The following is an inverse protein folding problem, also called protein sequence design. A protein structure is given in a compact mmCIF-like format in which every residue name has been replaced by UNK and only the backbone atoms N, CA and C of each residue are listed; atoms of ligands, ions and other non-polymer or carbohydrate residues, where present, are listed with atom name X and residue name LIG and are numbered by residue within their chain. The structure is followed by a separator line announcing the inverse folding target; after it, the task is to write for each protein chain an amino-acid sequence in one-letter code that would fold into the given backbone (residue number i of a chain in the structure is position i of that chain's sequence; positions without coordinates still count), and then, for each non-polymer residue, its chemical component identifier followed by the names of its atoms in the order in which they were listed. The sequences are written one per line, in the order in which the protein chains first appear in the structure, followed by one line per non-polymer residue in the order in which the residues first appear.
data_IF_814337039339
#
_entry.id   IF_814337039339
#
_cell.length_a   1.000
_cell.length_b   1.000
_cell.length_c   1.000
_cell.angle_alpha   90.00
_cell.angle_beta   90.00
_cell.angle_gamma   90.00
#
_symmetry.space_group_name_H-M   'P 1'
#
loop_
_entity.id
_entity.type
_entity.pdbx_description
1 polymer ?
2 non-polymer ?
3 non-polymer ?
4 water ?
#
# COMPACT_ATOMS: atom_id res chain seq x y z
N UNK A 1 -9.60 0.84 -16.95
CA UNK A 1 -10.86 0.19 -16.64
C UNK A 1 -10.91 -0.38 -15.21
N UNK A 2 -9.86 -0.16 -14.44
CA UNK A 2 -9.82 -0.60 -13.05
C UNK A 2 -10.12 0.58 -12.13
N UNK A 3 -10.96 0.37 -11.12
CA UNK A 3 -11.16 1.40 -10.11
C UNK A 3 -10.55 0.95 -8.79
N UNK A 4 -9.93 1.88 -8.09
CA UNK A 4 -9.29 1.58 -6.82
C UNK A 4 -9.97 2.34 -5.68
N UNK A 5 -10.02 1.73 -4.50
CA UNK A 5 -10.54 2.40 -3.32
C UNK A 5 -9.65 2.15 -2.10
N UNK A 6 -9.02 3.19 -1.59
CA UNK A 6 -8.18 3.02 -0.40
C UNK A 6 -8.98 3.21 0.89
N UNK A 7 -8.56 2.51 1.93
CA UNK A 7 -9.16 2.67 3.26
C UNK A 7 -8.10 2.58 4.33
N UNK A 8 -8.45 2.98 5.55
CA UNK A 8 -7.52 2.90 6.66
C UNK A 8 -6.67 4.15 6.76
N UNK A 9 -5.58 4.07 7.52
CA UNK A 9 -4.67 5.20 7.62
C UNK A 9 -5.07 6.13 8.75
N UNK A 10 -4.56 7.36 8.70
CA UNK A 10 -4.86 8.34 9.73
C UNK A 10 -3.78 8.46 10.79
N UNK A 11 -4.18 8.93 11.97
CA UNK A 11 -3.25 9.25 13.04
C UNK A 11 -2.92 8.01 13.86
N UNK A 12 -1.66 7.88 14.26
CA UNK A 12 -1.24 6.73 15.05
C UNK A 12 -0.01 7.09 15.90
N UNK A 13 0.10 6.49 17.08
CA UNK A 13 1.22 6.78 17.98
C UNK A 13 2.46 6.02 17.55
N UNK A 14 3.61 6.67 17.66
CA UNK A 14 4.89 6.03 17.41
C UNK A 14 5.01 4.69 18.14
N UNK A 15 5.54 3.69 17.46
CA UNK A 15 5.65 2.36 18.02
C UNK A 15 4.39 1.53 17.78
N UNK A 16 3.30 2.20 17.42
CA UNK A 16 2.02 1.55 17.23
C UNK A 16 1.84 0.91 15.86
N UNK A 17 0.63 0.42 15.60
CA UNK A 17 0.33 -0.30 14.37
C UNK A 17 -0.87 0.28 13.63
N UNK A 18 -0.86 0.15 12.31
CA UNK A 18 -1.91 0.71 11.50
C UNK A 18 -2.06 -0.11 10.22
N UNK A 19 -3.29 -0.34 9.78
CA UNK A 19 -3.53 -1.07 8.54
C UNK A 19 -4.06 -0.15 7.46
N UNK A 20 -3.46 -0.25 6.26
CA UNK A 20 -4.04 0.33 5.06
C UNK A 20 -4.63 -0.79 4.21
N UNK A 21 -5.70 -0.49 3.47
CA UNK A 21 -6.23 -1.47 2.53
C UNK A 21 -6.58 -0.78 1.22
N UNK A 22 -6.63 -1.56 0.15
CA UNK A 22 -6.97 -1.02 -1.15
C UNK A 22 -7.77 -2.09 -1.88
N UNK A 23 -8.98 -1.73 -2.31
CA UNK A 23 -9.85 -2.66 -3.02
C UNK A 23 -9.97 -2.27 -4.48
N UNK A 24 -9.86 -3.26 -5.36
CA UNK A 24 -9.95 -3.00 -6.79
C UNK A 24 -11.14 -3.71 -7.43
N UNK A 25 -11.60 -3.16 -8.55
CA UNK A 25 -12.62 -3.83 -9.36
C UNK A 25 -12.44 -3.45 -10.81
N UNK A 26 -12.80 -4.36 -11.71
CA UNK A 26 -12.84 -4.03 -13.12
C UNK A 26 -11.79 -4.77 -13.92
N UNK A 27 -10.81 -5.34 -13.22
CA UNK A 27 -9.72 -6.03 -13.89
C UNK A 27 -9.73 -7.51 -13.62
N UNK A 28 -8.55 -8.12 -13.72
CA UNK A 28 -8.39 -9.52 -13.35
C UNK A 28 -7.43 -9.56 -12.17
N UNK A 29 -7.99 -9.34 -10.99
CA UNK A 29 -7.21 -9.15 -9.78
C UNK A 29 -6.20 -10.27 -9.51
N UNK A 30 -6.61 -11.52 -9.70
CA UNK A 30 -5.79 -12.66 -9.32
C UNK A 30 -4.46 -12.77 -10.06
N UNK A 31 -4.33 -12.12 -11.22
CA UNK A 31 -3.07 -12.21 -11.96
C UNK A 31 -2.19 -10.98 -11.84
N UNK A 32 -2.65 -9.98 -11.09
CA UNK A 32 -1.94 -8.70 -11.09
C UNK A 32 -1.16 -8.45 -9.81
N UNK A 33 -0.20 -7.53 -9.90
CA UNK A 33 0.64 -7.16 -8.76
C UNK A 33 0.08 -5.91 -8.11
N UNK A 34 -0.07 -5.98 -6.79
CA UNK A 34 -0.54 -4.86 -6.00
C UNK A 34 0.54 -4.38 -5.05
N UNK A 35 0.49 -3.10 -4.73
CA UNK A 35 1.48 -2.56 -3.83
C UNK A 35 1.16 -1.17 -3.35
N UNK A 36 2.17 -0.55 -2.74
CA UNK A 36 2.05 0.78 -2.18
C UNK A 36 3.30 1.59 -2.47
N UNK A 37 3.11 2.86 -2.81
CA UNK A 37 4.18 3.86 -2.78
C UNK A 37 3.82 4.89 -1.71
N UNK A 38 4.74 5.80 -1.40
CA UNK A 38 4.40 6.88 -0.50
C UNK A 38 5.20 8.15 -0.82
N UNK A 39 4.66 9.29 -0.42
CA UNK A 39 5.39 10.53 -0.53
C UNK A 39 5.40 11.23 0.83
N UNK A 40 6.57 11.25 1.46
CA UNK A 40 6.78 11.91 2.74
C UNK A 40 7.12 13.38 2.51
N UNK A 41 6.73 14.27 3.45
CA UNK A 41 6.86 15.72 3.32
C UNK A 41 8.15 16.20 2.67
N UNK A 42 9.29 15.72 3.15
CA UNK A 42 10.55 16.17 2.58
C UNK A 42 10.88 15.60 1.20
N UNK A 43 10.10 14.62 0.75
CA UNK A 43 10.57 13.71 -0.29
C UNK A 43 9.68 13.58 -1.52
N UNK A 44 10.16 12.85 -2.52
CA UNK A 44 9.34 12.49 -3.66
C UNK A 44 8.79 11.07 -3.46
N UNK A 45 7.73 10.74 -4.19
CA UNK A 45 7.13 9.41 -4.18
C UNK A 45 8.19 8.32 -4.27
N UNK A 46 8.06 7.29 -3.42
CA UNK A 46 8.98 6.16 -3.42
C UNK A 46 8.26 4.82 -3.20
N UNK A 47 8.85 3.75 -3.74
CA UNK A 47 8.37 2.40 -3.52
C UNK A 47 8.29 2.06 -2.04
N UNK A 48 7.23 1.38 -1.61
CA UNK A 48 7.17 0.88 -0.24
C UNK A 48 7.10 -0.65 -0.21
N UNK A 49 6.14 -1.22 -0.95
CA UNK A 49 5.95 -2.66 -0.96
C UNK A 49 5.12 -3.11 -2.14
N UNK A 50 5.30 -4.35 -2.56
CA UNK A 50 4.39 -4.96 -3.53
C UNK A 50 4.28 -6.46 -3.29
N UNK A 51 3.26 -7.07 -3.89
CA UNK A 51 3.01 -8.49 -3.74
C UNK A 51 2.48 -9.06 -5.06
N UNK A 52 3.12 -10.11 -5.54
CA UNK A 52 2.79 -10.69 -6.85
C UNK A 52 1.50 -11.47 -6.78
N UNK A 53 0.96 -11.83 -7.95
CA UNK A 53 -0.21 -12.69 -8.01
C UNK A 53 -0.01 -13.95 -7.17
N UNK A 54 1.23 -14.44 -7.13
CA UNK A 54 1.55 -15.67 -6.43
C UNK A 54 1.91 -15.52 -4.96
N UNK A 55 1.75 -14.32 -4.42
CA UNK A 55 1.99 -14.09 -3.01
C UNK A 55 3.42 -13.73 -2.64
N UNK A 56 4.27 -13.55 -3.65
CA UNK A 56 5.66 -13.16 -3.40
C UNK A 56 5.72 -11.70 -2.96
N UNK A 57 6.38 -11.43 -1.83
CA UNK A 57 6.44 -10.06 -1.33
C UNK A 57 7.77 -9.35 -1.61
N UNK A 58 7.73 -8.02 -1.60
CA UNK A 58 8.94 -7.21 -1.60
C UNK A 58 8.72 -5.91 -0.85
N UNK A 59 9.74 -5.47 -0.10
CA UNK A 59 9.66 -4.29 0.74
C UNK A 59 10.84 -3.36 0.49
N UNK A 60 10.61 -2.05 0.58
CA UNK A 60 11.72 -1.10 0.54
C UNK A 60 12.51 -1.25 1.83
N UNK A 61 13.80 -0.92 1.79
CA UNK A 61 14.66 -1.03 2.97
C UNK A 61 14.15 -0.20 4.13
N UNK A 62 13.50 0.92 3.81
CA UNK A 62 12.98 1.82 4.84
C UNK A 62 11.91 1.19 5.73
N UNK A 63 11.24 0.15 5.24
CA UNK A 63 10.15 -0.45 5.99
C UNK A 63 10.35 -1.94 6.25
N UNK A 64 11.41 -2.50 5.70
CA UNK A 64 11.66 -3.92 5.84
C UNK A 64 11.89 -4.28 7.30
N UNK A 65 11.19 -5.31 7.77
CA UNK A 65 11.24 -5.72 9.16
C UNK A 65 10.10 -5.11 9.95
N UNK A 66 9.38 -4.19 9.33
CA UNK A 66 8.31 -3.49 10.04
C UNK A 66 6.93 -3.60 9.37
N UNK A 67 6.91 -3.64 8.05
CA UNK A 67 5.64 -3.68 7.31
C UNK A 67 5.38 -5.07 6.75
N UNK A 68 4.11 -5.47 6.71
CA UNK A 68 3.74 -6.71 6.05
C UNK A 68 2.67 -6.43 5.00
N UNK A 69 2.91 -6.88 3.77
CA UNK A 69 1.90 -6.72 2.72
C UNK A 69 1.26 -8.08 2.44
N UNK A 70 -0.04 -8.07 2.20
CA UNK A 70 -0.79 -9.31 1.96
C UNK A 70 -1.98 -9.03 1.06
N UNK A 71 -2.59 -10.09 0.54
CA UNK A 71 -3.70 -9.91 -0.39
C UNK A 71 -4.78 -10.95 -0.17
N UNK A 72 -6.00 -10.58 -0.51
CA UNK A 72 -7.14 -11.48 -0.42
C UNK A 72 -7.84 -11.45 -1.76
N UNK A 73 -7.51 -12.39 -2.64
CA UNK A 73 -8.09 -12.38 -3.99
C UNK A 73 -9.61 -12.51 -3.91
N UNK A 74 -10.10 -13.13 -2.84
CA UNK A 74 -11.52 -13.26 -2.61
C UNK A 74 -12.25 -11.94 -2.50
N UNK A 75 -11.57 -10.91 -1.99
CA UNK A 75 -12.17 -9.60 -1.81
C UNK A 75 -11.54 -8.52 -2.69
N UNK A 76 -10.71 -8.93 -3.65
CA UNK A 76 -9.98 -7.99 -4.49
C UNK A 76 -9.29 -6.90 -3.66
N UNK A 77 -8.64 -7.32 -2.58
CA UNK A 77 -8.05 -6.35 -1.67
C UNK A 77 -6.59 -6.64 -1.38
N UNK A 78 -5.78 -5.58 -1.34
CA UNK A 78 -4.42 -5.69 -0.84
C UNK A 78 -4.37 -4.98 0.53
N UNK A 79 -3.54 -5.49 1.44
CA UNK A 79 -3.38 -4.89 2.77
C UNK A 79 -1.95 -4.51 3.05
N UNK A 80 -1.75 -3.37 3.70
CA UNK A 80 -0.44 -3.03 4.23
C UNK A 80 -0.54 -2.91 5.74
N UNK A 81 0.07 -3.85 6.44
CA UNK A 81 0.07 -3.80 7.90
C UNK A 81 1.36 -3.17 8.38
N UNK A 82 1.24 -2.00 8.98
CA UNK A 82 2.41 -1.22 9.35
C UNK A 82 2.64 -1.32 10.86
N UNK A 83 3.85 -1.70 11.24
CA UNK A 83 4.19 -1.86 12.66
C UNK A 83 5.39 -1.00 13.01
N UNK A 84 5.62 -0.82 14.31
CA UNK A 84 6.78 -0.07 14.79
C UNK A 84 6.88 1.29 14.10
N UNK A 85 5.76 1.99 14.04
CA UNK A 85 5.67 3.20 13.21
C UNK A 85 6.46 4.34 13.83
N UNK A 86 7.07 5.15 12.97
CA UNK A 86 7.83 6.31 13.42
C UNK A 86 7.55 7.51 12.50
N UNK A 87 7.91 8.73 12.96
CA UNK A 87 7.63 9.93 12.16
C UNK A 87 8.19 9.89 10.73
N UNK A 88 9.22 9.09 10.48
CA UNK A 88 9.74 8.94 9.13
C UNK A 88 8.69 8.30 8.21
N UNK A 89 7.67 7.67 8.80
CA UNK A 89 6.61 7.01 8.05
C UNK A 89 5.41 7.92 7.77
N UNK A 90 5.41 9.10 8.36
CA UNK A 90 4.39 10.10 8.07
C UNK A 90 4.44 10.46 6.59
N UNK A 91 3.34 10.24 5.89
CA UNK A 91 3.33 10.39 4.43
C UNK A 91 1.94 10.16 3.85
N UNK A 92 1.81 10.46 2.56
CA UNK A 92 0.65 10.04 1.78
C UNK A 92 0.97 8.72 1.10
N UNK A 93 0.15 7.71 1.38
CA UNK A 93 0.33 6.37 0.84
C UNK A 93 -0.61 6.14 -0.34
N UNK A 94 -0.06 5.68 -1.46
CA UNK A 94 -0.83 5.43 -2.68
C UNK A 94 -0.87 3.95 -3.05
N UNK A 95 -2.08 3.42 -3.23
CA UNK A 95 -2.26 2.06 -3.71
C UNK A 95 -1.77 1.95 -5.16
N UNK A 96 -1.14 0.82 -5.50
CA UNK A 96 -0.67 0.57 -6.87
C UNK A 96 -1.25 -0.73 -7.41
N UNK A 97 -1.73 -0.69 -8.65
CA UNK A 97 -2.28 -1.86 -9.32
C UNK A 97 -1.49 -2.02 -10.62
N UNK A 98 -0.51 -2.92 -10.61
CA UNK A 98 0.32 -3.15 -11.80
C UNK A 98 -0.35 -4.23 -12.64
N UNK A 99 -0.74 -3.85 -13.85
CA UNK A 99 -1.67 -4.65 -14.65
C UNK A 99 -0.96 -5.57 -15.63
N UNK A 100 -1.40 -6.82 -15.66
CA UNK A 100 -0.94 -7.74 -16.68
C UNK A 100 -2.09 -8.14 -17.61
N UNK A 101 -3.31 -7.75 -17.24
CA UNK A 101 -4.48 -8.03 -18.05
C UNK A 101 -4.86 -6.84 -18.92
N UNK A 102 -6.12 -6.78 -19.33
CA UNK A 102 -6.59 -5.66 -20.13
C UNK A 102 -6.71 -4.38 -19.32
N UNK A 103 -6.56 -3.24 -19.98
CA UNK A 103 -6.65 -1.94 -19.34
C UNK A 103 -5.35 -1.15 -19.46
N UNK A 104 -5.17 -0.16 -18.59
CA UNK A 104 -3.92 0.61 -18.56
C UNK A 104 -2.80 -0.25 -17.94
N UNK A 105 -1.54 0.17 -18.07
CA UNK A 105 -0.44 -0.65 -17.59
C UNK A 105 -0.38 -0.63 -16.06
N UNK A 106 -0.81 0.49 -15.48
CA UNK A 106 -0.80 0.66 -14.03
C UNK A 106 -1.89 1.65 -13.63
N UNK A 107 -2.44 1.47 -12.44
CA UNK A 107 -3.41 2.40 -11.86
C UNK A 107 -2.92 2.81 -10.47
N UNK A 108 -3.20 4.05 -10.09
CA UNK A 108 -2.78 4.58 -8.79
C UNK A 108 -3.97 5.06 -7.98
N UNK A 109 -3.92 4.84 -6.67
CA UNK A 109 -4.93 5.35 -5.77
C UNK A 109 -4.77 6.84 -5.60
N UNK A 110 -5.75 7.47 -4.97
CA UNK A 110 -5.74 8.92 -4.80
C UNK A 110 -4.83 9.34 -3.66
N UNK A 111 -4.49 8.40 -2.78
CA UNK A 111 -3.59 8.67 -1.67
C UNK A 111 -4.29 8.76 -0.33
N UNK A 112 -3.67 8.17 0.69
CA UNK A 112 -4.21 8.17 2.04
C UNK A 112 -3.14 8.64 3.02
N UNK A 113 -3.47 9.63 3.84
CA UNK A 113 -2.54 10.16 4.83
C UNK A 113 -2.35 9.22 6.01
N UNK A 114 -1.09 9.03 6.38
CA UNK A 114 -0.75 8.41 7.64
C UNK A 114 0.08 9.40 8.43
N UNK A 115 -0.30 9.68 9.67
CA UNK A 115 0.44 10.62 10.50
C UNK A 115 0.84 9.95 11.81
N UNK A 116 2.14 9.94 12.09
CA UNK A 116 2.68 9.34 13.31
C UNK A 116 2.92 10.42 14.36
N UNK A 117 2.37 10.22 15.56
CA UNK A 117 2.50 11.17 16.66
C UNK A 117 3.38 10.56 17.74
N UNK A 118 3.71 11.37 18.75
CA UNK A 118 4.48 10.87 19.88
C UNK A 118 3.78 9.68 20.54
N UNK A 119 4.57 8.88 21.25
CA UNK A 119 4.06 7.71 21.96
C UNK A 119 3.49 8.03 23.32
X LIG B 1 -11.61 -11.71 -6.59
X LIG C 1 -9.68 -6.04 -10.36
X LIG D 1 11.93 -7.58 0.57
X LIG E 1 6.63 -1.54 -8.14
#
# INVERSE_FOLDING_TARGET
KVQLQESGGGLVQAGGSLRLSCAASGGTFSINTLGWYRRAPGKEREFVARISSGGITRYADSVKGRFTISRDNGKNTVYLDMNSLKPEDTAVYYCMYRNWGGGLDVYWGQGTQVTVSSGGHHHHHH
NA NA
CL CL
CL CL
CL CL
#
